data_IF_055351980466
#
_entry.id   IF_055351980466
#
_cell.length_a   1.000
_cell.length_b   1.000
_cell.length_c   1.000
_cell.angle_alpha   90.00
_cell.angle_beta   90.00
_cell.angle_gamma   90.00
#
_symmetry.space_group_name_H-M   'P 1'
#
loop_
_entity.id
_entity.type
_entity.pdbx_description
1 polymer ?
#
# COMPACT_ATOMS: atom_id res chain seq x y z
N UNK A 1 -5.59 -10.19 0.75
CA UNK A 1 -6.96 -9.50 -0.25
C UNK A 1 -6.53 -9.02 -1.56
N UNK A 2 -6.56 -9.98 -2.46
CA UNK A 2 -6.07 -8.88 -3.94
C UNK A 2 -7.54 -7.71 -4.27
N UNK A 3 -6.48 -6.59 -4.64
CA UNK A 3 -7.29 -5.08 -5.40
C UNK A 3 -7.62 -5.33 -6.22
N UNK A 4 -8.91 -5.07 -6.54
CA UNK A 4 -9.35 -4.40 -7.93
C UNK A 4 -8.73 -3.52 -8.83
N UNK A 5 -8.21 -3.95 -9.84
CA UNK A 5 -7.51 -2.85 -10.71
C UNK A 5 -8.01 -1.25 -11.17
N UNK A 6 -9.34 -1.33 -10.55
CA UNK A 6 -9.69 0.34 -10.38
C UNK A 6 -10.13 0.96 -8.91
N UNK A 7 -9.46 0.25 -8.03
CA UNK A 7 -9.87 0.88 -6.68
C UNK A 7 -9.00 2.30 -6.40
N UNK A 8 -8.28 2.09 -7.35
CA UNK A 8 -7.72 3.74 -7.49
C UNK A 8 -8.48 5.04 -7.79
N UNK A 9 -9.90 4.69 -8.32
CA UNK A 9 -10.30 5.11 -9.01
C UNK A 9 -12.12 5.39 -8.37
N UNK A 10 -12.67 4.59 -7.03
CA UNK A 10 -13.78 4.43 -6.87
C UNK A 10 -13.92 3.27 -6.40
N UNK A 11 -14.78 3.08 -5.92
CA UNK A 11 -15.99 1.89 -5.65
C UNK A 11 -15.33 0.70 -6.58
N UNK A 12 -15.00 -0.29 -6.29
CA UNK A 12 -14.90 -1.40 -7.85
C UNK A 12 -16.34 -1.82 -8.55
N UNK A 13 -16.82 -1.81 -9.33
CA UNK A 13 -17.75 -2.31 -10.01
C UNK A 13 -17.63 -3.93 -10.03
N UNK A 14 -18.55 -4.83 -10.49
CA UNK A 14 -18.78 -6.05 -10.65
C UNK A 14 -17.95 -6.98 -11.58
N UNK A 15 -17.24 -6.20 -12.48
CA UNK A 15 -16.44 -6.89 -13.34
C UNK A 15 -15.00 -6.99 -12.68
N UNK A 16 -14.44 -5.25 -12.17
CA UNK A 16 -13.46 -5.54 -11.39
C UNK A 16 -13.13 -6.53 -10.21
N UNK A 17 -13.91 -6.49 -9.53
CA UNK A 17 -14.13 -7.35 -8.14
C UNK A 17 -14.10 -9.37 -8.69
N UNK A 18 -15.15 -8.96 -9.78
CA UNK A 18 -14.36 -10.46 -10.28
C UNK A 18 -13.08 -10.80 -10.79
N UNK A 19 -12.66 -10.35 -11.36
CA UNK A 19 -11.16 -10.59 -11.65
C UNK A 19 -10.27 -10.81 -10.46
N UNK A 20 -10.63 -9.34 -9.62
CA UNK A 20 -9.41 -9.91 -8.30
C UNK A 20 -9.79 -10.92 -7.81
N UNK A 21 -11.43 -11.46 -7.58
CA UNK A 21 -11.22 -13.32 -6.95
C UNK A 21 -10.80 -13.89 -7.43
N UNK A 22 -10.96 -13.68 -9.14
CA UNK A 22 -10.86 -15.21 -10.00
C UNK A 22 -9.04 -15.04 -10.06
N UNK A 23 -8.50 -14.31 -9.57
CA UNK A 23 -7.05 -14.17 -9.39
C UNK A 23 -6.81 -14.57 -8.27
N UNK A 24 -7.37 -14.92 -7.10
CA UNK A 24 -7.24 -15.85 -6.35
C UNK A 24 -7.27 -17.30 -6.30
N UNK A 25 -8.69 -17.37 -7.13
CA UNK A 25 -9.35 -18.95 -7.36
C UNK A 25 -7.87 -19.54 -8.14
N UNK A 26 -7.39 -18.83 -9.24
CA UNK A 26 -6.56 -19.24 -10.44
C UNK A 26 -4.82 -19.61 -9.48
N UNK A 27 -4.85 -18.90 -8.60
CA UNK A 27 -3.56 -19.24 -7.51
C UNK A 27 -3.67 -19.87 -6.77
N UNK A 28 -5.15 -20.46 -6.49
CA UNK A 28 -5.52 -21.61 -5.21
C UNK A 28 -5.61 -23.02 -6.06
N UNK A 29 -5.89 -23.37 -7.20
CA UNK A 29 -6.69 -24.00 -8.37
C UNK A 29 -5.69 -24.66 -9.67
N UNK A 30 -5.09 -23.50 -10.12
CA UNK A 30 -4.32 -23.68 -11.49
C UNK A 30 -2.73 -23.36 -11.11
N UNK A 31 -2.16 -22.86 -9.95
CA UNK A 31 -0.66 -22.28 -10.09
C UNK A 31 0.37 -23.28 -8.96
N UNK A 32 -0.66 -24.30 -8.43
CA UNK A 32 0.43 -25.23 -7.44
C UNK A 32 0.85 -24.83 -6.36
N UNK A 33 1.02 -23.49 -6.00
CA UNK A 33 1.40 -22.76 -5.08
C UNK A 33 1.51 -23.53 -3.82
N UNK A 34 0.78 -23.61 -3.58
CA UNK A 34 0.09 -24.55 -2.11
C UNK A 34 0.58 -26.59 -2.12
N UNK A 35 1.19 -26.66 -3.34
CA UNK A 35 2.08 -28.62 -3.04
C UNK A 35 3.40 -28.39 -2.27
N UNK A 36 3.91 -27.13 -1.65
CA UNK A 36 4.69 -27.11 -0.99
C UNK A 36 4.75 -26.19 0.16
N UNK A 37 4.59 -26.74 1.36
CA UNK A 37 4.66 -25.55 2.52
C UNK A 37 6.27 -24.66 2.13
N UNK A 38 5.65 -23.53 2.16
CA UNK A 38 7.19 -22.29 2.23
C UNK A 38 8.17 -22.72 1.21
N UNK A 39 7.52 -22.44 -0.20
CA UNK A 39 8.17 -22.62 -1.49
C UNK A 39 9.82 -22.01 -1.12
N UNK A 40 9.61 -20.91 -0.36
CA UNK A 40 11.13 -19.93 -0.18
C UNK A 40 11.61 -19.99 0.80
N UNK A 41 11.62 -21.29 1.68
CA UNK A 41 12.41 -21.85 2.83
C UNK A 41 13.98 -22.00 2.29
N UNK A 42 15.12 -21.43 2.56
CA UNK A 42 16.44 -21.76 2.33
C UNK A 42 16.79 -20.88 1.06
N UNK A 43 16.13 -19.86 0.56
CA UNK A 43 16.32 -19.23 -0.27
C UNK A 43 17.56 -17.99 0.11
N UNK A 44 18.67 -18.27 -0.18
CA UNK A 44 19.83 -17.41 1.11
C UNK A 44 19.34 -15.96 0.71
N UNK A 45 18.66 -15.65 -0.12
CA UNK A 45 18.56 -13.72 -0.65
C UNK A 45 16.73 -13.46 0.14
N UNK A 46 15.63 -14.49 -0.04
CA UNK A 46 14.83 -14.31 0.92
C UNK A 46 15.17 -14.36 2.54
N UNK A 47 15.63 -15.36 2.56
CA UNK A 47 16.22 -15.50 4.33
C UNK A 47 17.09 -14.01 4.95
N UNK A 48 17.97 -13.53 3.73
CA UNK A 48 18.47 -12.58 4.18
C UNK A 48 17.70 -11.40 4.35
N UNK A 49 16.35 -10.96 3.61
CA UNK A 49 15.57 -10.12 3.52
C UNK A 49 14.79 -10.03 4.94
N UNK A 50 14.40 -11.42 5.21
CA UNK A 50 13.14 -11.75 6.32
C UNK A 50 14.44 -11.49 7.71
N UNK A 51 15.60 -12.06 7.89
CA UNK A 51 16.12 -11.74 8.88
C UNK A 51 16.19 -9.86 8.91
N UNK A 52 16.62 -8.95 7.70
CA UNK A 52 16.72 -7.70 7.75
C UNK A 52 15.06 -6.79 8.40
N UNK A 53 14.05 -7.87 7.39
CA UNK A 53 12.57 -6.59 7.84
C UNK A 53 12.54 -7.17 9.75
N UNK A 54 12.84 -8.24 10.03
CA UNK A 54 12.59 -8.88 11.75
C UNK A 54 13.08 -7.68 12.25
N UNK A 55 14.69 -7.30 11.87
CA UNK A 55 15.48 -6.91 12.86
C UNK A 55 15.06 -4.93 12.90
N UNK A 56 14.70 -4.76 11.80
CA UNK A 56 13.94 -3.65 11.67
C UNK A 56 12.36 -3.25 12.23
N UNK A 57 11.82 -4.15 12.11
CA UNK A 57 10.75 -4.19 13.07
C UNK A 57 10.48 -4.29 14.10
N UNK A 58 11.73 -5.30 14.74
CA UNK A 58 11.79 -5.14 16.18
C UNK A 58 12.36 -3.80 17.08
N UNK A 59 12.97 -3.43 15.98
CA UNK A 59 13.46 -1.91 16.95
C UNK A 59 12.66 -1.00 16.34
N UNK A 60 11.89 -0.89 15.53
CA UNK A 60 10.54 0.21 15.44
C UNK A 60 9.62 -0.35 16.71
N UNK A 61 9.36 -1.47 16.84
CA UNK A 61 8.32 -1.78 18.08
C UNK A 61 9.14 -1.07 19.21
N UNK A 62 10.61 -1.60 19.53
CA UNK A 62 11.37 -0.88 20.75
C UNK A 62 10.52 0.36 20.67
N UNK A 63 11.14 0.99 19.90
CA UNK A 63 10.59 2.84 19.48
C UNK A 63 9.83 2.95 20.01
N UNK A 64 8.41 2.06 19.32
CA UNK A 64 7.21 2.79 19.91
C UNK A 64 7.02 2.43 21.74
N UNK A 65 7.15 1.42 22.04
CA UNK A 65 7.50 1.21 23.52
C UNK A 65 8.14 2.18 24.07
N UNK A 66 9.44 2.84 23.94
CA UNK A 66 10.01 3.35 24.65
C UNK A 66 9.21 5.06 24.60
N UNK A 67 8.70 5.31 23.26
CA UNK A 67 7.14 6.01 22.89
C UNK A 67 6.37 6.42 24.47
N UNK A 68 6.02 5.33 24.92
CA UNK A 68 5.12 5.04 25.52
C UNK A 68 3.60 4.38 25.36
N UNK A 69 4.03 3.56 24.43
CA UNK A 69 3.18 2.62 23.43
C UNK A 69 2.29 2.80 22.24
N UNK A 70 1.90 1.92 21.94
CA UNK A 70 1.14 2.75 20.42
C UNK A 70 0.66 3.70 20.62
N UNK A 71 -0.37 3.75 21.60
CA UNK A 71 -1.31 5.03 21.94
C UNK A 71 -0.57 6.19 22.16
N UNK A 72 -0.01 6.27 22.82
CA UNK A 72 0.98 7.68 23.12
C UNK A 72 1.38 8.00 21.87
N UNK A 73 2.54 7.03 20.97
CA UNK A 73 2.95 7.34 19.87
C UNK A 73 1.72 8.06 18.40
N UNK A 74 0.66 7.70 18.52
CA UNK A 74 -0.53 7.89 17.79
C UNK A 74 -1.12 9.14 18.29
N UNK A 75 -1.05 9.48 19.42
CA UNK A 75 -1.37 10.95 19.76
C UNK A 75 -0.66 11.92 19.65
N UNK A 76 0.50 11.57 19.71
CA UNK A 76 2.38 12.15 19.68
C UNK A 76 2.44 13.06 18.11
N UNK A 77 1.56 11.81 17.53
CA UNK A 77 2.05 11.82 16.03
C UNK A 77 3.00 11.71 15.53
N UNK A 78 3.81 10.67 16.35
CA UNK A 78 5.16 10.49 15.82
C UNK A 78 5.13 9.18 14.87
N UNK A 79 4.01 8.24 14.97
CA UNK A 79 4.22 7.40 13.54
C UNK A 79 3.47 7.85 12.53
N UNK A 80 2.79 8.87 12.06
CA UNK A 80 2.24 9.96 11.12
C UNK A 80 3.50 10.35 10.95
N UNK A 81 4.38 11.04 11.77
CA UNK A 81 5.81 11.52 10.65
C UNK A 81 6.57 10.68 10.14
N UNK A 82 6.44 9.35 10.78
CA UNK A 82 7.64 8.19 9.96
C UNK A 82 7.18 7.93 9.19
N UNK A 83 5.47 7.78 8.79
CA UNK A 83 4.96 7.65 7.61
C UNK A 83 4.83 8.37 6.28
N UNK A 84 4.71 9.77 6.79
CA UNK A 84 5.00 10.66 6.13
C UNK A 84 6.31 11.45 5.32
N UNK A 85 7.67 10.85 6.77
CA UNK A 85 8.34 10.96 5.73
C UNK A 85 8.90 9.98 4.79
N UNK A 86 8.23 8.73 5.19
CA UNK A 86 8.74 7.78 4.36
C UNK A 86 8.10 7.76 2.59
N UNK A 87 6.98 8.49 3.19
CA UNK A 87 6.17 9.13 1.71
C UNK A 87 6.43 9.94 0.88
N UNK A 88 7.66 11.02 1.91
CA UNK A 88 8.07 11.63 1.01
C UNK A 88 9.42 11.74 -0.03
N UNK A 89 9.76 10.93 1.22
CA UNK A 89 11.10 10.44 0.28
C UNK A 89 11.06 9.35 -1.09
N UNK A 90 9.59 8.51 -0.93
CA UNK A 90 9.03 8.05 -1.76
C UNK A 90 8.80 8.96 -3.28
N UNK A 91 7.94 9.73 -2.89
CA UNK A 91 8.07 10.64 -4.08
C UNK A 91 8.93 11.59 -4.61
N UNK A 92 10.06 11.93 -3.72
CA UNK A 92 11.32 12.52 -4.34
C UNK A 92 11.81 11.37 -5.54
N UNK A 93 12.05 10.36 -4.97
CA UNK A 93 12.65 9.31 -6.03
C UNK A 93 12.06 8.99 -7.10
N UNK A 94 10.67 8.95 -7.14
CA UNK A 94 9.62 9.19 -8.64
C UNK A 94 10.20 10.76 -8.92
N UNK A 95 9.89 11.99 -8.64
CA UNK A 95 10.32 13.06 -9.08
C UNK A 95 11.45 12.99 -9.63
N UNK A 96 12.57 12.66 -9.42
CA UNK A 96 14.25 12.72 -9.63
C UNK A 96 14.62 11.31 -10.73
N UNK A 97 12.99 10.36 -11.24
CA UNK A 97 13.09 9.59 -11.91
C UNK A 97 13.98 8.13 -11.70
N UNK A 98 14.57 8.19 -10.50
CA UNK A 98 15.07 6.49 -9.87
C UNK A 98 13.67 5.52 -9.87
N UNK A 99 12.60 6.25 -9.95
CA UNK A 99 12.05 4.99 -9.64
C UNK A 99 10.57 5.35 -11.06
N UNK A 100 10.28 4.06 -11.79
CA UNK A 100 9.08 4.55 -12.71
C UNK A 100 7.83 3.75 -12.49
N UNK A 101 6.78 4.05 -13.31
CA UNK A 101 5.44 3.60 -13.09
C UNK A 101 5.28 3.60 -14.77
N UNK A 102 5.00 2.74 -14.80
CA UNK A 102 4.39 2.00 -16.33
C UNK A 102 2.74 2.68 -16.49
N UNK A 103 2.32 3.24 -17.43
CA UNK A 103 1.60 4.23 -17.77
C UNK A 103 1.37 5.86 -17.49
N UNK A 104 2.16 5.73 -16.70
CA UNK A 104 2.02 7.25 -16.28
C UNK A 104 3.48 7.92 -16.25
N UNK A 105 4.49 7.53 -15.55
CA UNK A 105 6.39 7.80 -16.22
C UNK A 105 6.32 7.36 -17.14
N UNK A 106 6.20 5.81 -17.67
CA UNK A 106 6.86 5.61 -18.63
C UNK A 106 6.18 5.04 -19.44
N UNK A 107 5.80 5.08 -20.79
CA UNK A 107 4.67 4.79 -21.80
C UNK A 107 3.48 5.66 -21.49
N UNK A 108 3.33 6.70 -21.12
CA UNK A 108 2.15 7.16 -21.05
C UNK A 108 1.29 7.17 -22.09
N UNK A 109 -0.12 6.67 -22.01
CA UNK A 109 -1.08 6.39 -22.54
C UNK A 109 -1.69 7.78 -23.28
N UNK A 110 -1.72 8.23 -24.89
CA UNK A 110 -2.13 9.69 -25.32
C UNK A 110 -3.95 9.49 -24.55
N UNK A 111 -3.97 8.26 -24.87
CA UNK A 111 -5.87 8.63 -24.53
C UNK A 111 -5.99 7.78 -23.44
N UNK A 112 -6.37 7.88 -21.90
CA UNK A 112 -7.62 6.85 -21.46
C UNK A 112 -9.13 6.61 -21.31
N UNK A 113 -9.29 5.49 -21.28
CA UNK A 113 -10.48 4.94 -21.46
C UNK A 113 -11.29 5.04 -20.16
N UNK A 114 -12.80 5.29 -20.02
CA UNK A 114 -13.49 5.42 -19.06
C UNK A 114 -13.34 4.30 -18.00
N UNK A 115 -13.36 4.37 -16.65
CA UNK A 115 -13.45 3.34 -15.35
C UNK A 115 -14.13 3.19 -15.03
N UNK A 116 -14.96 2.17 -15.06
CA UNK A 116 -16.42 2.02 -14.16
C UNK A 116 -16.12 1.51 -12.69
N UNK A 117 -16.46 2.49 -12.27
CA UNK A 117 -16.63 2.48 -10.80
C UNK A 117 -18.99 2.35 -10.26
N UNK A 118 -18.88 1.87 -8.71
CA UNK A 118 -19.85 2.22 -8.20
C UNK A 118 -20.13 3.63 -7.69
N UNK A 119 -21.25 4.56 -7.93
CA UNK A 119 -21.31 6.10 -7.01
C UNK A 119 -21.53 5.61 -5.39
N UNK A 120 -20.40 6.04 -4.93
CA UNK A 120 -20.52 5.93 -3.30
C UNK A 120 -19.87 7.26 -2.23
N UNK A 121 -20.76 7.38 -1.17
CA UNK A 121 -20.45 8.70 -0.43
C UNK A 121 -19.29 8.48 0.48
N UNK A 122 -18.70 8.96 0.59
CA UNK A 122 -17.79 8.87 1.35
C UNK A 122 -17.92 9.11 2.87
N UNK A 123 -17.70 7.89 3.32
CA UNK A 123 -18.17 7.79 4.97
C UNK A 123 -17.56 9.00 5.87
N UNK A 124 -18.50 9.61 6.58
CA UNK A 124 -17.19 10.86 7.26
C UNK A 124 -16.74 10.11 8.32
N UNK A 125 -15.23 10.58 8.55
CA UNK A 125 -14.43 10.11 9.48
C UNK A 125 -15.09 9.93 10.94
N UNK A 126 -14.46 9.22 11.11
CA UNK A 126 -14.94 8.90 12.67
C UNK A 126 -13.90 10.40 13.92
N UNK A 127 -15.07 10.56 14.64
CA UNK A 127 -14.79 11.20 15.97
C UNK A 127 -14.73 11.24 16.75
N UNK A 128 -15.33 9.60 17.19
CA UNK A 128 -15.25 9.10 18.49
C UNK A 128 -14.38 8.01 18.29
N UNK A 129 -13.60 8.07 19.75
CA UNK A 129 -12.74 6.89 20.27
C UNK A 129 -11.75 7.06 21.31
N UNK A 130 -11.01 6.25 21.63
CA UNK A 130 -10.10 6.45 23.07
C UNK A 130 -9.03 7.48 22.74
N UNK A 131 -8.29 7.53 21.49
CA UNK A 131 -7.17 7.99 21.07
C UNK A 131 -7.71 8.63 19.75
N UNK A 132 -7.81 10.09 19.84
CA UNK A 132 -7.80 10.87 18.45
C UNK A 132 -6.42 11.05 17.60
N UNK A 133 -6.03 11.06 16.50
CA UNK A 133 -5.11 11.43 15.75
C UNK A 133 -5.10 11.84 14.26
N UNK A 134 -4.50 12.39 13.80
CA UNK A 134 -4.36 12.78 12.14
C UNK A 134 -4.28 10.89 11.22
N UNK A 135 -5.69 11.19 10.41
CA UNK A 135 -5.94 9.88 9.64
C UNK A 135 -4.63 9.87 8.61
N UNK A 136 -4.03 8.41 8.08
CA UNK A 136 -3.35 8.21 7.00
C UNK A 136 -3.66 8.21 5.90
N UNK A 137 -4.39 9.09 5.06
CA UNK A 137 -5.44 8.40 3.83
C UNK A 137 -4.35 7.95 2.90
N UNK A 138 -5.01 6.40 1.70
CA UNK A 138 -4.54 6.08 0.87
C UNK A 138 -4.24 7.32 -0.13
N UNK A 139 -3.08 7.30 -0.62
CA UNK A 139 -3.13 8.13 -1.90
C UNK A 139 -2.49 7.44 -3.17
N UNK A 140 -3.16 8.11 -4.15
CA UNK A 140 -2.71 6.89 -5.25
C UNK A 140 -1.21 7.91 -6.26
N UNK A 141 -0.51 6.73 -6.22
CA UNK A 141 1.20 6.91 -6.18
C UNK A 141 1.53 8.22 -7.61
N UNK A 142 0.64 7.94 -8.66
CA UNK A 142 1.10 8.78 -9.67
C UNK A 142 0.11 10.12 -9.84
N UNK A 143 -1.00 10.63 -8.35
CA UNK A 143 -1.42 11.75 -8.13
C UNK A 143 0.02 12.67 -7.57
N UNK A 144 0.16 12.36 -6.72
CA UNK A 144 1.47 12.82 -6.03
C UNK A 144 2.42 13.13 -7.64
N UNK A 145 2.12 12.78 -8.78
CA UNK A 145 3.31 13.34 -9.56
C UNK A 145 2.97 13.93 -10.97
N UNK A 146 1.59 13.50 -11.22
CA UNK A 146 0.89 14.09 -11.94
C UNK A 146 0.87 16.19 -11.42
N UNK A 147 0.62 15.99 -10.48
CA UNK A 147 0.46 17.58 -10.41
C UNK A 147 1.36 18.70 -10.96
N UNK A 148 2.50 17.99 -11.09
CA UNK A 148 3.62 18.86 -11.83
C UNK A 148 3.88 18.83 -13.15
N UNK A 149 2.78 18.66 -14.16
CA UNK A 149 2.78 19.05 -15.46
C UNK A 149 1.35 19.92 -15.96
#
# INVERSE_FOLDING_TARGET
>A
SILPHTIAHGLPAGFARRVARNTQLIMAEESHIDHVADPACGSGAVEALTAELCEAAWEEFQRIEAEGGVLSSLQQGHIQKRVQAASARRNAAYQAGERAIVGTTLHPSKSEGPVETLAAERRPAFTEGVAVCEPLFPIRIDQAIGAAS
#
